data_IF_453043093950
#
_entry.id   IF_453043093950
#
_cell.length_a   1.000
_cell.length_b   1.000
_cell.length_c   1.000
_cell.angle_alpha   90.00
_cell.angle_beta   90.00
_cell.angle_gamma   90.00
#
_symmetry.space_group_name_H-M   'P 1'
#
loop_
_entity.id
_entity.type
_entity.pdbx_description
1 polymer ?
#
# COMPACT_ATOMS: atom_id res chain seq x y z
N UNK A 1 -24.50 -29.14 -39.40
CA UNK A 1 -25.23 -29.78 -38.81
C UNK A 1 -24.85 -29.75 -37.52
N UNK A 2 -25.23 -28.87 -36.03
CA UNK A 2 -26.34 -28.18 -35.42
C UNK A 2 -26.68 -28.90 -34.82
N UNK A 3 -26.93 -28.44 -33.38
CA UNK A 3 -26.80 -29.04 -32.32
C UNK A 3 -26.60 -28.03 -30.98
N UNK A 4 -26.81 -26.47 -30.84
CA UNK A 4 -27.99 -26.46 -30.16
C UNK A 4 -28.41 -26.61 -28.81
N UNK A 5 -28.20 -25.75 -27.49
CA UNK A 5 -28.78 -25.69 -26.64
C UNK A 5 -27.87 -26.15 -25.15
N UNK A 6 -27.94 -25.92 -24.15
CA UNK A 6 -28.69 -24.79 -23.26
C UNK A 6 -28.45 -25.08 -21.96
N UNK A 7 -28.50 -24.22 -20.99
CA UNK A 7 -28.51 -24.36 -19.17
C UNK A 7 -27.00 -24.37 -18.94
N UNK A 8 -26.69 -24.12 -17.59
CA UNK A 8 -27.10 -22.81 -16.60
C UNK A 8 -25.84 -22.65 -15.58
N UNK A 9 -26.49 -21.41 -15.64
CA UNK A 9 -25.83 -20.36 -13.86
C UNK A 9 -25.28 -21.23 -12.64
N UNK A 10 -24.25 -21.65 -12.53
CA UNK A 10 -23.67 -21.93 -11.31
C UNK A 10 -23.34 -20.97 -10.37
N UNK A 11 -24.25 -19.74 -9.83
CA UNK A 11 -23.84 -18.71 -8.72
C UNK A 11 -24.13 -19.59 -7.43
N UNK A 12 -23.02 -19.91 -6.85
CA UNK A 12 -22.79 -20.80 -5.55
C UNK A 12 -22.09 -19.88 -4.24
N UNK A 13 -23.66 -19.10 -3.98
CA UNK A 13 -23.75 -18.28 -2.68
C UNK A 13 -22.97 -19.16 -1.72
N UNK A 14 -21.60 -18.49 -1.03
CA UNK A 14 -21.51 -18.99 0.65
C UNK A 14 -22.33 -17.71 1.44
N UNK A 15 -23.15 -17.89 2.26
CA UNK A 15 -23.61 -17.45 3.05
C UNK A 15 -22.70 -17.86 4.79
N UNK A 16 -21.91 -17.14 4.91
CA UNK A 16 -21.38 -17.14 6.30
C UNK A 16 -22.18 -16.13 7.28
N UNK A 17 -22.44 -16.69 8.65
CA UNK A 17 -23.24 -16.44 9.68
C UNK A 17 -23.02 -15.14 10.46
N UNK A 18 -23.85 -13.91 10.72
CA UNK A 18 -23.27 -13.31 11.42
C UNK A 18 -23.96 -14.12 12.68
N UNK A 19 -22.96 -13.99 14.10
CA UNK A 19 -22.83 -14.20 15.29
C UNK A 19 -23.23 -13.05 15.76
N UNK A 20 -23.99 -12.35 16.28
CA UNK A 20 -24.12 -10.98 17.75
C UNK A 20 -24.07 -12.17 18.55
N UNK A 21 -23.49 -11.43 19.83
CA UNK A 21 -24.32 -11.49 21.42
C UNK A 21 -23.90 -10.61 21.82
N UNK A 22 -24.58 -9.73 22.11
CA UNK A 22 -24.55 -8.44 23.14
C UNK A 22 -25.20 -9.24 24.74
N UNK A 23 -24.54 -8.85 25.56
CA UNK A 23 -25.70 -9.44 27.31
C UNK A 23 -24.81 -9.18 27.90
N UNK A 24 -24.82 -8.00 29.07
CA UNK A 24 -23.84 -7.90 30.24
C UNK A 24 -24.39 -8.52 31.53
N UNK A 25 -23.68 -8.89 32.48
CA UNK A 25 -23.63 -8.65 34.20
C UNK A 25 -22.61 -9.55 34.23
N UNK A 26 -21.64 -8.78 35.33
CA UNK A 26 -21.38 -8.96 36.73
C UNK A 26 -21.08 -8.13 37.66
N UNK A 27 -21.28 -7.96 38.76
CA UNK A 27 -21.05 -7.00 39.35
C UNK A 27 -19.95 -7.99 40.87
N UNK A 28 -19.15 -6.96 40.98
CA UNK A 28 -17.95 -6.59 41.40
C UNK A 28 -17.41 -7.96 42.47
N UNK A 29 -16.07 -8.44 42.99
CA UNK A 29 -15.34 -8.66 44.13
C UNK A 29 -13.98 -8.54 43.93
N UNK A 30 -13.42 -7.71 44.81
CA UNK A 30 -12.28 -7.40 45.13
C UNK A 30 -11.70 -8.59 45.61
N UNK A 31 -10.29 -9.12 44.77
CA UNK A 31 -9.76 -10.21 45.34
C UNK A 31 -7.95 -9.77 44.47
N UNK A 32 -6.73 -9.46 45.03
CA UNK A 32 -5.50 -10.00 44.87
C UNK A 32 -4.94 -9.66 43.77
N UNK A 33 -3.92 -8.26 43.50
CA UNK A 33 -2.80 -8.55 42.52
C UNK A 33 -1.81 -9.35 42.76
N UNK A 34 -1.79 -10.56 41.84
CA UNK A 34 -0.56 -11.41 42.26
C UNK A 34 -0.08 -11.52 40.38
N UNK A 35 0.99 -10.56 40.33
CA UNK A 35 1.40 -10.52 38.84
C UNK A 35 1.97 -11.80 38.67
N UNK A 36 1.57 -12.60 37.44
CA UNK A 36 2.32 -13.60 36.87
C UNK A 36 4.09 -13.16 36.63
N UNK A 37 4.84 -14.26 36.93
CA UNK A 37 6.26 -13.63 37.03
C UNK A 37 6.71 -13.96 35.63
N UNK A 38 6.65 -13.14 34.64
CA UNK A 38 7.29 -12.63 33.31
C UNK A 38 8.87 -13.06 33.73
N UNK A 39 9.43 -14.61 33.29
CA UNK A 39 10.42 -14.73 32.87
C UNK A 39 11.25 -14.12 32.37
N UNK A 40 12.15 -13.36 32.61
CA UNK A 40 13.20 -12.36 32.02
C UNK A 40 14.41 -13.65 31.41
N UNK A 41 14.27 -14.17 30.40
CA UNK A 41 14.96 -14.93 29.18
C UNK A 41 16.12 -13.36 28.33
N UNK A 42 16.88 -12.69 28.97
CA UNK A 42 17.79 -12.21 28.17
C UNK A 42 18.24 -12.63 26.78
N UNK A 43 17.71 -12.82 26.08
CA UNK A 43 18.23 -12.81 24.91
C UNK A 43 19.40 -11.58 24.40
N UNK A 44 20.02 -11.35 24.69
CA UNK A 44 21.27 -11.11 23.88
C UNK A 44 21.39 -11.14 22.37
N UNK A 45 20.28 -10.81 21.36
CA UNK A 45 21.11 -10.21 19.81
C UNK A 45 21.35 -8.77 19.33
N UNK A 46 22.88 -8.65 20.01
CA UNK A 46 23.82 -8.04 19.18
C UNK A 46 23.09 -6.94 18.04
N UNK A 47 23.13 -5.85 18.94
CA UNK A 47 23.22 -4.69 17.60
C UNK A 47 23.91 -4.34 16.98
N UNK A 48 24.10 -4.83 15.58
CA UNK A 48 25.31 -4.83 14.53
C UNK A 48 24.62 -3.18 14.07
N UNK A 49 26.29 -2.76 14.15
CA UNK A 49 26.52 -1.30 13.96
C UNK A 49 25.30 -1.18 12.68
N UNK A 50 24.53 -0.14 12.10
CA UNK A 50 24.36 0.12 11.15
C UNK A 50 25.36 1.15 9.85
N UNK A 51 25.80 0.14 9.25
CA UNK A 51 26.54 0.52 8.07
C UNK A 51 26.34 1.93 8.02
N UNK A 52 27.70 2.71 7.43
CA UNK A 52 27.21 4.36 7.15
C UNK A 52 26.63 4.40 5.42
N UNK A 53 25.10 4.26 5.13
CA UNK A 53 24.17 4.36 4.24
C UNK A 53 25.42 5.45 3.25
N UNK A 54 26.01 5.31 2.67
CA UNK A 54 26.55 6.21 1.72
C UNK A 54 25.37 6.87 0.79
N UNK A 55 25.17 7.92 1.41
CA UNK A 55 24.23 9.13 0.64
C UNK A 55 25.26 9.52 -0.69
N UNK A 56 24.72 8.67 -1.29
CA UNK A 56 24.61 9.25 -3.06
C UNK A 56 23.90 10.39 -2.85
N UNK A 57 24.30 11.43 -3.17
CA UNK A 57 23.67 12.71 -3.71
C UNK A 57 22.61 12.35 -4.61
N UNK A 58 21.49 11.44 -4.50
CA UNK A 58 20.30 11.50 -4.91
C UNK A 58 20.12 12.69 -5.97
N UNK A 59 20.43 12.75 -7.92
CA UNK A 59 19.79 14.19 -7.83
C UNK A 59 18.23 14.12 -8.02
N UNK A 60 17.67 14.54 -8.02
CA UNK A 60 16.19 14.86 -8.05
C UNK A 60 15.86 14.81 -9.61
N UNK A 61 15.20 14.68 -10.59
CA UNK A 61 15.03 14.51 -11.75
C UNK A 61 14.34 15.97 -12.03
N UNK A 62 14.92 16.43 -12.60
CA UNK A 62 13.94 18.18 -13.04
C UNK A 62 12.70 17.63 -14.54
N UNK A 63 11.56 18.83 -14.39
CA UNK A 63 10.54 18.32 -15.30
C UNK A 63 11.06 18.29 -16.95
N UNK A 64 10.73 17.37 -17.65
CA UNK A 64 11.45 16.72 -18.83
C UNK A 64 12.21 15.57 -18.68
N UNK A 65 13.20 15.40 -17.68
CA UNK A 65 13.85 14.18 -17.54
C UNK A 65 13.35 13.21 -17.31
N UNK A 66 14.20 11.71 -17.76
CA UNK A 66 13.98 10.81 -17.60
C UNK A 66 14.89 10.16 -16.62
N UNK A 67 13.79 9.19 -15.65
CA UNK A 67 14.26 8.84 -14.62
C UNK A 67 13.55 7.44 -14.31
N UNK A 68 13.95 6.44 -13.06
CA UNK A 68 13.53 5.41 -12.31
C UNK A 68 13.36 5.02 -11.41
N UNK A 69 12.25 4.45 -11.53
CA UNK A 69 11.50 4.07 -9.86
C UNK A 69 12.10 2.87 -9.16
N UNK A 70 12.54 3.27 -7.85
CA UNK A 70 13.35 2.63 -6.90
C UNK A 70 13.12 1.59 -6.32
N UNK A 71 11.90 1.35 -6.11
CA UNK A 71 10.89 0.42 -5.24
C UNK A 71 9.57 0.09 -5.99
N UNK A 72 9.14 -0.79 -5.84
CA UNK A 72 7.89 -1.18 -6.34
C UNK A 72 6.52 -0.30 -5.50
N UNK A 73 5.78 0.34 -6.07
CA UNK A 73 4.69 1.23 -5.51
C UNK A 73 3.51 1.70 -5.87
N UNK A 74 2.23 1.90 -5.42
CA UNK A 74 0.72 2.24 -5.75
C UNK A 74 1.08 4.13 -6.19
N UNK A 75 0.80 4.33 -7.91
CA UNK A 75 0.88 5.53 -8.03
C UNK A 75 -0.53 5.88 -7.98
N UNK A 76 -0.59 7.06 -7.45
CA UNK A 76 -2.62 7.65 -7.90
C UNK A 76 -2.21 8.29 -9.08
N UNK A 77 -3.24 8.45 -9.85
CA UNK A 77 -3.48 9.41 -11.32
C UNK A 77 -3.97 10.68 -10.69
N UNK A 78 -4.39 10.78 -9.85
CA UNK A 78 -4.40 12.19 -9.14
C UNK A 78 -4.09 12.74 -7.58
N UNK A 79 -4.41 13.75 -7.31
CA UNK A 79 -3.64 14.29 -6.20
C UNK A 79 -5.04 13.72 -5.24
N UNK A 80 -6.43 13.58 -5.49
CA UNK A 80 -7.36 13.60 -4.93
C UNK A 80 -7.21 12.23 -4.59
N UNK A 81 -6.81 11.60 -5.67
CA UNK A 81 -6.81 9.42 -5.31
C UNK A 81 -5.75 9.30 -4.46
N UNK A 82 -4.42 10.23 -4.01
CA UNK A 82 -3.09 10.59 -3.71
C UNK A 82 -3.61 10.63 -2.12
N UNK A 83 -4.76 12.00 -1.88
CA UNK A 83 -4.93 11.74 -0.42
C UNK A 83 -5.66 10.61 -0.16
N UNK A 84 -6.31 10.09 -0.94
CA UNK A 84 -7.52 9.43 -0.70
C UNK A 84 -6.69 8.01 -0.11
N UNK A 85 -5.91 7.91 -1.17
CA UNK A 85 -5.14 6.66 -0.94
C UNK A 85 -4.32 6.64 0.41
N UNK A 86 -3.38 7.32 0.76
CA UNK A 86 -2.75 7.83 1.74
C UNK A 86 -3.54 7.17 2.97
N UNK A 87 -5.08 8.14 3.00
CA UNK A 87 -5.97 7.84 4.31
C UNK A 87 -6.43 6.27 4.50
N UNK A 88 -6.45 5.64 3.68
CA UNK A 88 -6.68 4.11 3.57
C UNK A 88 -5.65 3.33 3.82
N UNK A 89 -4.52 3.62 3.58
CA UNK A 89 -3.51 3.19 4.05
C UNK A 89 -3.03 3.28 5.52
N UNK A 90 -3.17 4.65 5.82
CA UNK A 90 -2.92 4.77 7.26
C UNK A 90 -4.15 4.01 8.23
N UNK A 91 -5.34 4.60 8.23
CA UNK A 91 -6.70 3.60 8.55
C UNK A 91 -6.24 1.97 8.79
N UNK A 92 -5.51 1.78 7.28
CA UNK A 92 -5.34 -0.50 6.93
C UNK A 92 -6.38 -0.64 6.80
N UNK A 93 -7.29 0.13 5.54
CA UNK A 93 -8.44 -0.27 5.07
C UNK A 93 -7.83 -0.86 3.82
N UNK A 94 -7.63 -1.88 3.74
CA UNK A 94 -7.37 -2.62 2.67
C UNK A 94 -8.57 -2.87 1.20
N UNK A 95 -9.96 -2.59 2.39
CA UNK A 95 -11.05 -3.00 1.07
C UNK A 95 -11.26 -2.04 0.35
N UNK A 96 -11.03 -0.69 0.49
CA UNK A 96 -11.23 0.58 0.28
C UNK A 96 -10.14 1.03 -0.57
N UNK A 97 -8.74 0.44 -0.21
CA UNK A 97 -8.13 0.33 -1.03
C UNK A 97 -7.98 -0.80 -2.61
N UNK A 98 -8.83 -1.53 -2.10
CA UNK A 98 -9.14 -2.60 -3.68
C UNK A 98 -10.32 -2.16 -4.36
N UNK A 99 -11.00 -1.16 -3.52
CA UNK A 99 -12.22 -0.32 -4.30
C UNK A 99 -11.24 0.80 -5.60
N UNK A 100 -10.80 1.28 -4.80
CA UNK A 100 -9.70 2.50 -5.36
C UNK A 100 -8.98 1.79 -6.60
N UNK A 101 -8.26 0.84 -6.50
CA UNK A 101 -7.56 -0.03 -7.25
C UNK A 101 -8.62 -0.72 -8.87
N UNK A 102 -9.72 -1.16 -8.27
CA UNK A 102 -10.83 -1.73 -9.44
C UNK A 102 -11.12 0.01 -10.41
N UNK A 103 -11.36 1.27 -9.83
CA UNK A 103 -11.95 2.14 -10.28
C UNK A 103 -10.75 3.00 -10.79
N UNK A 104 -9.26 2.57 -11.02
CA UNK A 104 -8.31 2.95 -11.86
C UNK A 104 -7.79 4.10 -11.12
N UNK A 105 -8.12 4.82 -9.84
CA UNK A 105 -7.72 5.62 -9.03
C UNK A 105 -6.10 5.65 -8.71
N UNK A 106 -5.33 4.47 -8.58
CA UNK A 106 -4.17 4.08 -8.60
C UNK A 106 -3.70 2.98 -9.46
N UNK A 107 -2.30 3.12 -9.99
CA UNK A 107 -2.01 1.78 -10.44
C UNK A 107 -0.55 1.81 -9.79
N UNK A 108 0.18 -0.13 -10.26
CA UNK A 108 0.91 0.07 -9.42
C UNK A 108 2.43 0.49 -10.75
N UNK A 109 3.32 0.50 -10.19
CA UNK A 109 4.35 0.55 -10.77
C UNK A 109 5.54 0.16 -10.19
N UNK A 110 6.63 -0.73 -10.97
CA UNK A 110 7.53 -1.61 -10.15
C UNK A 110 8.56 -0.82 -10.32
N UNK A 111 9.52 -1.33 -9.45
CA UNK A 111 11.11 -1.11 -9.29
C UNK A 111 11.84 -0.98 -10.61
N UNK A 112 12.87 -0.22 -11.04
CA UNK A 112 13.16 0.06 -12.23
C UNK A 112 12.48 0.15 -13.35
N UNK A 113 11.08 0.35 -13.31
CA UNK A 113 10.47 1.12 -14.43
C UNK A 113 10.80 2.43 -14.79
N UNK A 114 10.46 2.46 -16.19
CA UNK A 114 11.29 3.99 -16.71
C UNK A 114 10.08 4.57 -16.76
N UNK A 115 10.51 6.23 -16.36
CA UNK A 115 9.13 7.26 -16.28
C UNK A 115 10.21 8.60 -16.80
N UNK A 116 8.99 9.48 -17.26
CA UNK A 116 9.50 10.68 -17.59
C UNK A 116 8.69 11.42 -16.37
N UNK A 117 9.46 12.81 -15.84
CA UNK A 117 8.69 13.69 -14.72
C UNK A 117 8.26 14.94 -15.71
N UNK A 118 6.98 14.68 -15.37
CA UNK A 118 5.92 15.64 -16.50
C UNK A 118 6.28 16.53 -15.53
N UNK A 119 6.23 17.09 -14.21
CA UNK A 119 5.95 18.27 -13.58
C UNK A 119 6.59 17.83 -12.25
N UNK A 120 7.91 18.48 -11.60
CA UNK A 120 8.31 18.31 -10.58
C UNK A 120 7.42 19.12 -9.52
N UNK A 121 7.47 18.97 -8.03
CA UNK A 121 6.86 19.35 -7.37
C UNK A 121 8.10 19.62 -6.34
N UNK A 122 7.26 19.86 -4.98
CA UNK A 122 8.20 19.64 -3.67
C UNK A 122 8.44 18.37 -2.90
N UNK A 123 7.83 17.85 -2.87
CA UNK A 123 6.70 16.50 -1.88
C UNK A 123 7.06 14.86 -3.18
N UNK A 124 5.84 15.59 -4.30
CA UNK A 124 6.16 14.58 -4.77
C UNK A 124 6.12 15.05 -6.35
N UNK A 125 6.08 14.37 -7.45
CA UNK A 125 6.57 14.83 -8.79
C UNK A 125 5.61 14.04 -9.67
N UNK A 126 4.86 14.65 -10.96
CA UNK A 126 3.91 13.69 -11.96
C UNK A 126 4.95 13.24 -12.89
N UNK A 127 4.32 12.07 -13.23
CA UNK A 127 5.31 11.30 -14.26
C UNK A 127 4.52 10.48 -14.86
N UNK A 128 5.05 10.39 -16.07
CA UNK A 128 4.64 9.23 -17.40
C UNK A 128 5.35 7.83 -17.21
N UNK A 129 5.05 7.01 -17.73
CA UNK A 129 5.29 5.63 -17.30
C UNK A 129 5.75 5.05 -18.83
N UNK A 130 6.91 5.07 -19.47
CA UNK A 130 7.59 5.06 -20.62
C UNK A 130 6.22 3.81 -21.30
N UNK A 131 6.75 2.83 -20.42
CA UNK A 131 5.99 1.59 -20.98
C UNK A 131 3.85 1.62 -21.59
N UNK A 132 3.46 2.27 -20.16
CA UNK A 132 2.22 2.15 -20.22
C UNK A 132 1.77 3.48 -20.74
N UNK A 133 2.40 4.64 -21.21
CA UNK A 133 2.19 6.14 -21.38
C UNK A 133 0.95 6.65 -19.90
N UNK A 134 0.99 5.92 -18.86
CA UNK A 134 0.13 5.94 -17.51
C UNK A 134 0.91 7.63 -16.77
N UNK A 135 0.08 7.95 -16.51
CA UNK A 135 0.56 9.25 -15.64
C UNK A 135 -0.12 9.18 -14.34
N UNK A 136 0.79 9.25 -13.71
CA UNK A 136 0.41 9.91 -12.04
C UNK A 136 1.01 10.42 -11.05
N UNK A 137 1.45 10.38 -9.74
CA UNK A 137 1.96 11.18 -8.32
C UNK A 137 2.73 10.11 -7.90
N UNK A 138 4.13 10.44 -7.77
CA UNK A 138 5.51 9.79 -7.13
C UNK A 138 6.09 10.47 -6.15
N UNK A 139 5.98 10.25 -5.10
CA UNK A 139 6.83 11.09 -4.15
C UNK A 139 8.50 11.42 -4.61
N UNK A 140 9.10 11.82 -4.54
CA UNK A 140 10.47 12.45 -5.21
C UNK A 140 11.60 11.48 -4.64
N UNK A 141 11.33 11.03 -3.20
CA UNK A 141 12.27 9.98 -2.66
C UNK A 141 12.64 8.74 -3.17
N UNK A 142 11.82 8.13 -4.08
CA UNK A 142 11.31 6.89 -5.09
C UNK A 142 11.73 7.00 -6.50
N UNK A 143 12.12 8.02 -6.97
CA UNK A 143 12.52 8.75 -8.32
C UNK A 143 14.02 9.03 -8.26
N UNK A 144 14.96 8.14 -9.13
CA UNK A 144 16.79 8.66 -9.13
C UNK A 144 16.76 9.12 -10.77
N UNK A 145 17.39 9.93 -11.14
CA UNK A 145 17.63 10.12 -12.52
C UNK A 145 18.34 9.13 -13.16
N UNK A 146 17.74 8.98 -14.31
CA UNK A 146 18.89 7.80 -14.97
C UNK A 146 20.08 8.68 -15.92
#
# INVERSE_FOLDING_TARGET
MGIRNFLIFAVLSIVVIVIVKSGNYFEGIDEAVNPPQVQAEAKTEIIKEPKPVKEEKRKTPISGENAKITEDMPVAVSKESLDEMINYINANNKEALGRMALRGEFFKVNKGDRVTVVKSGFLSSEVEVIETGQRGFVPNEFIIKE
#
